data_IF_140501346556
#
_entry.id   IF_140501346556
#
_cell.length_a   1.000
_cell.length_b   1.000
_cell.length_c   1.000
_cell.angle_alpha   90.00
_cell.angle_beta   90.00
_cell.angle_gamma   90.00
#
_symmetry.space_group_name_H-M   'P 1'
#
loop_
_entity.id
_entity.type
_entity.pdbx_description
1 polymer ?
#
# COMPACT_ATOMS: atom_id res chain seq x y z
N UNK A 1 -21.06 23.29 11.92
CA UNK A 1 -19.56 23.62 12.65
C UNK A 1 -18.96 22.86 13.70
N UNK A 2 -18.83 22.22 14.77
CA UNK A 2 -18.48 21.54 16.04
C UNK A 2 -18.58 19.93 15.08
N UNK A 3 -19.47 19.44 15.02
CA UNK A 3 -19.58 18.16 14.19
C UNK A 3 -19.11 17.94 13.36
N UNK A 4 -18.66 18.95 12.25
CA UNK A 4 -18.34 18.70 10.94
C UNK A 4 -16.80 18.41 11.36
N UNK A 5 -16.02 19.08 12.01
CA UNK A 5 -14.54 19.22 12.09
C UNK A 5 -14.35 18.06 12.95
N UNK A 6 -14.87 17.70 13.69
CA UNK A 6 -14.90 16.01 14.35
C UNK A 6 -14.95 14.79 13.35
N UNK A 7 -16.11 15.06 12.55
CA UNK A 7 -16.44 13.83 11.49
C UNK A 7 -15.28 14.15 10.52
N UNK A 8 -14.42 15.37 9.79
CA UNK A 8 -13.22 15.51 9.03
C UNK A 8 -11.94 14.70 9.95
N UNK A 9 -12.14 14.81 11.27
CA UNK A 9 -10.67 14.62 11.77
C UNK A 9 -10.93 13.18 11.60
N UNK A 10 -12.18 12.24 12.49
CA UNK A 10 -12.13 10.85 12.48
C UNK A 10 -11.41 10.39 11.29
N UNK A 11 -12.16 10.66 10.41
CA UNK A 11 -12.09 10.14 8.48
C UNK A 11 -10.48 10.45 8.33
N UNK A 12 -9.92 11.73 8.98
CA UNK A 12 -8.29 11.99 8.41
C UNK A 12 -7.56 10.60 9.30
N UNK A 13 -8.01 10.41 10.47
CA UNK A 13 -7.21 9.44 11.51
C UNK A 13 -7.25 8.48 10.67
N UNK A 14 -8.63 7.66 10.27
CA UNK A 14 -9.03 6.17 9.77
C UNK A 14 -8.00 6.24 8.28
N UNK A 15 -7.85 7.31 7.83
CA UNK A 15 -7.11 7.35 6.19
C UNK A 15 -5.69 7.06 6.86
N UNK A 16 -5.24 7.55 7.48
CA UNK A 16 -3.37 7.32 8.13
C UNK A 16 -3.54 6.55 8.37
N UNK A 17 -4.29 5.34 9.30
CA UNK A 17 -4.20 4.19 9.85
C UNK A 17 -4.43 3.13 8.77
N UNK A 18 -5.18 3.20 7.72
CA UNK A 18 -5.10 2.70 6.54
C UNK A 18 -3.65 2.45 5.54
N UNK A 19 -3.51 3.97 5.54
CA UNK A 19 -2.19 4.64 5.11
C UNK A 19 -0.74 3.44 5.68
N UNK A 20 -1.10 3.55 7.03
CA UNK A 20 0.29 2.88 7.62
C UNK A 20 0.26 1.25 7.43
N UNK A 21 -0.97 0.65 7.63
CA UNK A 21 -1.36 -0.85 7.61
C UNK A 21 -1.00 -1.29 6.42
N UNK A 22 -0.92 -0.52 5.04
CA UNK A 22 -0.21 -0.90 3.74
C UNK A 22 1.20 -0.62 3.69
N UNK A 23 1.77 0.30 4.26
CA UNK A 23 3.25 0.55 4.38
C UNK A 23 3.57 -0.57 4.86
N UNK A 24 3.08 -1.00 5.82
CA UNK A 24 3.68 -2.24 6.81
C UNK A 24 3.69 -3.38 5.90
N UNK A 25 2.02 -3.42 5.45
CA UNK A 25 2.02 -4.82 4.54
C UNK A 25 2.79 -4.94 3.24
N UNK A 26 3.69 -3.59 2.67
CA UNK A 26 4.60 -3.46 1.59
C UNK A 26 5.71 -4.01 2.08
N UNK A 27 6.54 -3.57 3.50
CA UNK A 27 7.10 -3.54 4.14
C UNK A 27 7.69 -5.40 4.41
N UNK A 28 6.46 -5.55 5.10
CA UNK A 28 6.67 -7.36 5.62
C UNK A 28 6.97 -7.96 4.20
N UNK A 29 6.04 -8.27 3.65
CA UNK A 29 6.42 -8.76 1.97
C UNK A 29 7.91 -8.48 1.18
N UNK A 30 8.02 -7.37 0.91
CA UNK A 30 9.26 -7.49 0.75
C UNK A 30 10.19 -7.93 1.14
N UNK A 31 10.76 -7.67 2.64
CA UNK A 31 11.34 -7.57 3.54
C UNK A 31 11.50 -9.63 3.67
N UNK A 32 10.21 -9.80 3.50
CA UNK A 32 10.25 -11.83 3.67
C UNK A 32 10.85 -12.30 2.04
N UNK A 33 10.41 -11.83 1.37
CA UNK A 33 10.85 -12.18 0.05
C UNK A 33 12.39 -11.88 -0.44
N UNK A 34 12.54 -10.78 0.16
CA UNK A 34 13.93 -10.87 0.32
C UNK A 34 15.25 -12.04 1.12
N UNK A 35 14.73 -12.47 2.27
CA UNK A 35 15.46 -12.63 3.32
C UNK A 35 15.11 -14.61 2.49
N UNK A 36 14.37 -14.62 1.98
CA UNK A 36 14.12 -16.01 0.70
C UNK A 36 14.79 -15.67 -0.33
N UNK A 37 15.80 -14.90 -0.55
CA UNK A 37 16.52 -14.58 -1.98
C UNK A 37 15.43 -14.79 -3.32
N UNK A 38 14.52 -14.56 -3.15
CA UNK A 38 14.19 -14.31 -4.22
C UNK A 38 14.83 -12.76 -5.03
N UNK A 39 15.28 -12.71 -6.15
CA UNK A 39 15.80 -11.86 -6.82
C UNK A 39 15.04 -10.99 -7.74
N UNK A 40 13.87 -11.83 -7.80
CA UNK A 40 12.49 -10.79 -9.42
C UNK A 40 11.30 -10.79 -8.34
N UNK A 41 11.26 -9.54 -8.09
CA UNK A 41 10.00 -9.09 -6.85
C UNK A 41 8.79 -8.28 -7.65
N UNK A 42 7.95 -8.51 -7.62
CA UNK A 42 6.73 -7.88 -8.52
C UNK A 42 5.75 -7.65 -7.45
N UNK A 43 5.38 -6.02 -6.52
CA UNK A 43 4.81 -6.05 -6.04
C UNK A 43 3.65 -5.49 -6.49
N UNK A 44 2.39 -5.33 -6.27
CA UNK A 44 1.17 -4.48 -6.47
C UNK A 44 0.65 -4.07 -5.40
N UNK A 45 0.25 -2.57 -5.71
CA UNK A 45 -0.69 -1.70 -4.66
C UNK A 45 -1.95 -0.85 -5.25
N UNK A 46 -2.78 -1.02 -4.30
CA UNK A 46 -3.82 0.08 -4.88
C UNK A 46 -3.99 0.80 -4.72
N UNK A 47 -2.79 1.46 -4.03
CA UNK A 47 -2.84 2.74 -3.28
C UNK A 47 -1.58 3.82 -4.21
N UNK A 48 -1.88 4.41 -5.17
CA UNK A 48 -0.90 4.93 -5.82
C UNK A 48 -0.16 5.94 -4.85
N UNK A 49 -0.84 6.59 -3.64
CA UNK A 49 -0.22 7.37 -3.03
C UNK A 49 0.69 6.64 -2.34
N UNK A 50 0.75 5.27 -2.03
CA UNK A 50 1.96 4.74 -1.29
C UNK A 50 2.98 4.57 -2.16
N UNK A 51 2.63 4.47 -3.62
CA UNK A 51 3.75 3.92 -4.83
C UNK A 51 4.78 5.18 -4.60
N UNK A 52 3.86 6.36 -5.08
CA UNK A 52 4.27 7.74 -5.20
C UNK A 52 5.26 7.42 -3.85
N UNK A 53 4.79 7.76 -2.74
CA UNK A 53 6.04 8.10 -1.25
C UNK A 53 6.96 7.00 -1.89
N UNK A 54 6.98 6.05 -1.93
CA UNK A 54 8.11 4.97 -1.50
C UNK A 54 9.21 5.44 -3.14
N UNK A 55 8.50 5.71 -4.31
CA UNK A 55 9.45 5.97 -5.47
C UNK A 55 9.82 7.43 -5.33
N UNK A 56 9.91 8.21 -4.46
CA UNK A 56 10.49 9.42 -4.34
C UNK A 56 9.65 10.66 -5.24
N UNK A 57 8.41 10.46 -5.86
CA UNK A 57 7.44 11.24 -6.42
C UNK A 57 7.08 12.26 -5.96
N UNK A 58 6.77 11.47 -4.39
CA UNK A 58 6.31 12.80 -3.32
C UNK A 58 7.66 13.00 -2.77
N UNK A 59 7.54 14.16 -2.53
CA UNK A 59 8.72 15.06 -1.66
C UNK A 59 7.64 15.26 -0.22
N UNK A 60 8.30 14.83 0.84
CA UNK A 60 7.70 15.37 2.07
C UNK A 60 8.61 17.01 2.37
N UNK A 61 7.74 17.03 3.15
CA UNK A 61 8.01 19.11 3.34
C UNK A 61 8.37 18.99 5.10
N UNK A 62 8.90 17.75 5.57
CA UNK A 62 9.23 17.46 6.85
C UNK A 62 10.19 16.20 6.71
N UNK A 63 10.32 15.47 8.52
CA UNK A 63 11.18 13.91 8.44
C UNK A 63 10.15 13.01 7.38
N UNK A 64 10.85 12.40 6.57
CA UNK A 64 10.25 10.95 5.64
C UNK A 64 9.96 9.63 6.93
N UNK A 65 8.32 9.50 6.67
CA UNK A 65 8.62 8.45 7.61
C UNK A 65 9.36 7.18 7.67
N UNK A 66 9.55 6.95 8.75
CA UNK A 66 10.40 5.82 9.11
C UNK A 66 10.27 4.79 7.97
N UNK A 67 8.95 4.13 8.06
CA UNK A 67 8.33 2.53 6.63
C UNK A 67 8.67 3.20 5.86
N UNK A 68 8.60 4.07 4.95
CA UNK A 68 9.34 4.81 3.56
C UNK A 68 10.82 4.55 3.46
N UNK A 69 11.42 4.92 4.30
CA UNK A 69 13.13 4.84 4.12
C UNK A 69 13.11 3.31 4.14
N UNK A 70 12.37 2.66 4.81
CA UNK A 70 12.80 1.21 5.25
C UNK A 70 12.75 0.56 3.52
N UNK A 71 11.43 1.08 3.24
CA UNK A 71 10.63 0.42 1.82
C UNK A 71 11.51 0.48 0.87
N UNK A 72 12.35 2.33 0.96
CA UNK A 72 13.42 2.59 0.09
C UNK A 72 14.68 1.95 -0.01
N UNK A 73 15.07 2.28 1.27
CA UNK A 73 16.68 1.10 1.39
C UNK A 73 15.83 -0.87 0.57
N UNK A 74 15.18 -1.15 1.10
CA UNK A 74 14.94 -2.86 0.69
C UNK A 74 15.11 -2.15 -1.23
N UNK A 75 14.27 -1.38 -1.76
CA UNK A 75 14.04 -1.18 -3.16
C UNK A 75 15.61 -0.66 -3.46
N UNK A 76 16.52 -0.47 -2.97
CA UNK A 76 18.07 -0.23 -3.23
C UNK A 76 18.94 -1.44 -3.40
N UNK A 77 18.36 -2.65 -2.98
CA UNK A 77 19.35 -3.90 -3.11
C UNK A 77 19.02 -4.17 -4.38
N UNK A 78 20.44 -5.30 -4.35
CA UNK A 78 20.54 -5.98 -5.64
C UNK A 78 19.98 -7.01 -5.88
N UNK A 79 18.55 -6.51 -6.21
CA UNK A 79 17.91 -7.40 -6.89
C UNK A 79 16.50 -6.33 -7.85
N UNK A 80 15.85 -7.22 -8.72
CA UNK A 80 14.96 -6.36 -9.61
C UNK A 80 13.30 -6.46 -8.94
N UNK A 81 12.85 -5.38 -8.59
CA UNK A 81 11.58 -4.96 -7.91
C UNK A 81 10.96 -4.19 -9.05
N UNK A 82 9.59 -4.56 -9.48
CA UNK A 82 9.08 -4.05 -10.22
C UNK A 82 7.24 -3.72 -9.48
N UNK A 83 7.38 -2.39 -9.00
CA UNK A 83 6.42 -1.66 -8.39
C UNK A 83 4.96 -1.08 -9.60
N UNK A 84 3.84 -1.73 -9.40
CA UNK A 84 2.65 -1.31 -10.19
C UNK A 84 1.74 -1.14 -9.27
N UNK A 85 0.66 0.06 -9.68
CA UNK A 85 -0.40 0.47 -9.46
C UNK A 85 -1.44 -0.22 -10.28
N UNK A 86 -2.49 -1.27 -9.56
CA UNK A 86 -3.77 -1.92 -9.92
C UNK A 86 -4.35 -0.56 -9.22
N UNK A 87 -5.52 -0.59 -10.30
CA UNK A 87 -6.37 0.16 -9.71
C UNK A 87 -7.57 -0.82 -9.44
N UNK A 88 -8.53 -0.27 -8.42
CA UNK A 88 -9.30 -1.17 -7.63
C UNK A 88 -10.57 -1.85 -8.83
N UNK A 89 -11.14 -0.73 -9.89
CA UNK A 89 -11.72 -0.76 -10.96
C UNK A 89 -11.40 -2.45 -11.64
N UNK A 90 -9.86 -2.40 -12.09
CA UNK A 90 -9.53 -4.27 -12.42
C UNK A 90 -9.79 -5.24 -11.52
N UNK A 91 -9.57 -4.75 -10.35
CA UNK A 91 -10.35 -5.83 -8.99
C UNK A 91 -11.55 -6.01 -8.79
N UNK A 92 -12.26 -4.88 -9.54
CA UNK A 92 -13.88 -5.03 -9.37
C UNK A 92 -14.70 -6.19 -10.09
N UNK A 93 -14.12 -6.86 -11.09
CA UNK A 93 -14.22 -8.51 -11.76
C UNK A 93 -14.33 -9.10 -10.60
N UNK A 94 -13.19 -9.24 -9.79
CA UNK A 94 -12.77 -9.91 -9.07
C UNK A 94 -13.32 -10.13 -7.97
N UNK A 95 -13.60 -8.90 -7.01
CA UNK A 95 -14.56 -8.84 -5.74
C UNK A 95 -15.63 -8.98 -6.03
N UNK A 96 -16.36 -8.43 -7.53
CA UNK A 96 -17.91 -8.96 -7.98
C UNK A 96 -18.05 -10.35 -8.09
N UNK A 97 -16.77 -10.89 -8.57
CA UNK A 97 -16.97 -12.27 -8.35
C UNK A 97 -17.07 -12.87 -7.36
N UNK A 98 -16.00 -13.10 -6.24
CA UNK A 98 -16.12 -13.29 -4.70
C UNK A 98 -17.51 -13.16 -3.94
N UNK A 99 -17.53 -11.53 -4.35
CA UNK A 99 -19.10 -11.86 -3.69
C UNK A 99 -20.31 -12.21 -4.27
N UNK A 100 -19.97 -12.57 -5.46
CA UNK A 100 -21.59 -13.20 -6.22
C UNK A 100 -21.16 -14.79 -5.21
N UNK A 101 -19.86 -15.49 -5.47
CA UNK A 101 -19.71 -16.51 -4.75
C UNK A 101 -20.46 -16.66 -3.58
N UNK A 102 -20.28 -15.34 -2.82
CA UNK A 102 -20.54 -15.61 -1.52
C UNK A 102 -21.95 -15.22 -1.16
N UNK A 103 -22.83 -14.78 -2.46
CA UNK A 103 -24.03 -14.69 -2.46
C UNK A 103 -25.08 -15.83 -2.85
N UNK A 104 -24.27 -16.89 -3.01
CA UNK A 104 -24.93 -18.16 -3.64
C UNK A 104 -25.32 -18.91 -2.27
N UNK A 105 -26.67 -19.58 -1.90
CA UNK A 105 -26.69 -20.58 -1.10
C UNK A 105 -26.29 -21.38 -1.34
N UNK A 106 -25.48 -22.38 -0.15
CA UNK A 106 -24.72 -23.75 -0.04
C UNK A 106 -26.30 -24.30 0.00
#
# INVERSE_FOLDING_TARGET
>A
MASESRATLEKLNLLMHALHAEMCRMYLGMNLAWRHEITHLHVESDSKMQIDMVTDKVKFNGSTPTLVLHIRHLLALSWQVILSHTWREENRSVDWLANFSNSLPS
#
